data_IF_699560213412
#
_entry.id   IF_699560213412
#
_cell.length_a   1.000
_cell.length_b   1.000
_cell.length_c   1.000
_cell.angle_alpha   90.00
_cell.angle_beta   90.00
_cell.angle_gamma   90.00
#
_symmetry.space_group_name_H-M   'P 1'
#
loop_
_entity.id
_entity.type
_entity.pdbx_description
1 polymer ?
#
# COMPACT_ATOMS: atom_id res chain seq x y z
N UNK A 1 40.89 30.96 -1.44
CA UNK A 1 40.00 30.56 -1.89
C UNK A 1 38.66 30.10 -0.99
N UNK A 2 37.03 30.89 -1.56
CA UNK A 2 36.42 30.42 -0.76
C UNK A 2 35.72 29.15 -1.31
N UNK A 3 35.57 28.51 -0.82
CA UNK A 3 34.94 27.34 -1.38
C UNK A 3 33.47 27.28 -1.39
N UNK A 4 32.60 26.46 -2.36
CA UNK A 4 31.31 26.94 -2.86
C UNK A 4 30.72 26.19 -1.98
N UNK A 5 29.79 26.81 -1.23
CA UNK A 5 28.74 26.56 -0.48
C UNK A 5 27.72 25.22 -1.84
N UNK A 6 27.52 24.31 -1.20
CA UNK A 6 26.79 23.81 -2.28
C UNK A 6 25.25 23.97 -1.63
N UNK A 7 24.72 24.72 -2.15
CA UNK A 7 23.34 24.82 -1.54
C UNK A 7 22.20 23.54 -1.86
N UNK A 8 22.19 23.02 -0.35
CA UNK A 8 21.34 21.85 -0.46
C UNK A 8 19.67 22.39 -0.63
N UNK A 9 19.17 21.96 -1.86
CA UNK A 9 17.86 22.46 -2.23
C UNK A 9 16.85 21.53 -0.70
N UNK A 10 15.81 22.34 -0.36
CA UNK A 10 14.99 21.87 0.39
C UNK A 10 14.68 20.45 0.52
N UNK A 11 15.52 19.71 1.11
CA UNK A 11 15.01 18.29 1.80
C UNK A 11 13.38 18.20 1.69
N UNK A 12 12.97 17.31 0.77
CA UNK A 12 11.08 17.35 0.87
C UNK A 12 11.01 16.84 1.86
N UNK A 13 10.41 17.37 3.25
CA UNK A 13 9.85 17.01 4.17
C UNK A 13 8.44 16.12 4.19
N UNK A 14 8.85 14.77 3.88
CA UNK A 14 7.70 14.03 3.40
C UNK A 14 7.76 13.08 4.59
N UNK A 15 6.42 13.23 4.92
CA UNK A 15 5.84 12.42 5.63
C UNK A 15 5.94 10.54 5.79
N UNK A 16 6.44 10.47 7.07
CA UNK A 16 5.88 8.58 7.18
C UNK A 16 5.84 8.35 8.56
N UNK A 17 5.54 6.93 8.32
CA UNK A 17 4.94 6.44 9.88
C UNK A 17 3.30 6.35 10.07
N UNK A 18 3.71 6.49 11.04
CA UNK A 18 1.81 7.36 11.61
C UNK A 18 1.39 8.73 12.01
N UNK A 19 2.50 9.82 11.91
CA UNK A 19 2.64 11.02 11.72
C UNK A 19 2.53 11.80 11.12
N UNK A 20 2.39 12.89 10.92
CA UNK A 20 2.59 13.90 9.50
C UNK A 20 2.50 15.41 10.71
N UNK A 21 3.70 16.05 10.53
CA UNK A 21 3.75 16.80 11.58
C UNK A 21 3.76 18.72 10.59
N UNK A 22 4.13 20.08 11.59
CA UNK A 22 4.11 20.80 10.58
C UNK A 22 5.02 21.03 9.41
N UNK A 23 5.06 21.52 8.50
CA UNK A 23 6.15 21.82 7.57
C UNK A 23 6.36 20.22 6.87
N UNK A 24 5.47 19.67 7.08
CA UNK A 24 5.49 17.98 5.61
C UNK A 24 4.14 18.41 5.59
N UNK A 25 4.38 17.15 4.53
CA UNK A 25 3.70 16.69 3.14
C UNK A 25 3.37 15.25 3.17
N UNK A 26 2.08 14.45 2.87
CA UNK A 26 1.51 13.05 1.94
C UNK A 26 1.16 13.49 0.86
N UNK A 27 2.37 12.71 -0.12
CA UNK A 27 1.74 12.88 -1.35
C UNK A 27 2.11 11.47 -2.36
N UNK A 28 1.33 11.02 -2.80
CA UNK A 28 1.38 9.40 -3.60
C UNK A 28 1.48 8.60 -2.37
N UNK A 29 1.60 8.39 -1.40
CA UNK A 29 1.75 7.49 -0.03
C UNK A 29 0.79 7.63 0.91
N UNK A 30 1.02 6.93 2.36
CA UNK A 30 0.50 6.88 2.89
C UNK A 30 1.07 6.77 4.76
N UNK A 31 0.00 6.70 5.33
CA UNK A 31 0.61 6.95 6.87
C UNK A 31 -0.20 5.65 7.76
N UNK A 32 0.26 4.74 8.43
CA UNK A 32 0.21 3.62 9.28
C UNK A 32 -0.28 4.08 10.68
N UNK A 33 -0.82 3.43 11.12
CA UNK A 33 -1.16 3.31 12.70
C UNK A 33 -0.05 2.24 13.31
N UNK A 34 0.22 2.58 14.48
CA UNK A 34 1.91 2.00 15.00
C UNK A 34 1.74 0.19 15.13
N UNK A 35 0.27 0.09 15.15
CA UNK A 35 0.03 -1.40 14.97
C UNK A 35 -0.18 -2.22 13.39
N UNK A 36 -0.82 -0.96 12.09
CA UNK A 36 -0.62 -1.34 11.17
C UNK A 36 -1.83 -1.79 10.32
N UNK A 37 -2.74 -1.29 11.43
CA UNK A 37 -4.36 -1.70 10.89
C UNK A 37 -4.88 -0.63 10.55
N UNK A 38 -4.60 0.45 10.66
CA UNK A 38 -5.30 1.94 9.96
C UNK A 38 -4.44 2.37 9.28
N UNK A 39 -4.97 3.15 8.08
CA UNK A 39 -4.21 3.40 6.89
C UNK A 39 -4.73 5.00 5.78
N UNK A 40 -3.94 5.47 6.42
CA UNK A 40 -4.44 6.83 5.66
C UNK A 40 -3.75 7.00 4.20
N UNK A 41 -4.03 7.26 3.47
CA UNK A 41 -3.92 7.15 1.92
C UNK A 41 -3.95 8.19 1.24
N UNK A 42 -2.88 9.78 0.42
CA UNK A 42 -2.92 10.23 -0.33
C UNK A 42 -3.04 9.64 -1.77
N UNK A 43 -4.00 9.60 -2.31
CA UNK A 43 -4.33 8.81 -3.86
C UNK A 43 -4.15 9.90 -5.08
N UNK A 44 -3.93 9.35 -6.20
CA UNK A 44 -3.90 9.63 -7.69
C UNK A 44 -5.11 10.37 -8.20
N UNK A 45 -6.02 9.60 -7.53
CA UNK A 45 -7.45 9.95 -8.21
C UNK A 45 -7.69 11.14 -6.79
N UNK A 46 -7.31 11.64 -6.71
CA UNK A 46 -7.58 13.30 -5.83
C UNK A 46 -8.65 12.45 -4.71
N UNK A 47 -8.30 11.52 -4.10
CA UNK A 47 -9.35 11.39 -3.02
C UNK A 47 -7.89 11.30 -1.53
N UNK A 48 -8.24 11.25 -0.27
CA UNK A 48 -7.42 10.82 0.69
C UNK A 48 -8.63 9.93 1.61
N UNK A 49 -8.13 9.17 1.71
CA UNK A 49 -8.98 7.59 2.30
C UNK A 49 -8.40 7.28 3.27
N UNK A 50 -9.27 7.08 4.72
CA UNK A 50 -9.04 6.10 5.74
C UNK A 50 -9.29 4.78 5.66
N UNK A 51 -8.51 3.40 5.76
CA UNK A 51 -8.86 1.88 5.63
C UNK A 51 -8.54 1.57 6.89
N UNK A 52 -9.60 0.77 7.54
CA UNK A 52 -9.71 -0.53 8.50
C UNK A 52 -8.42 -1.39 8.21
N UNK A 53 -8.10 -2.37 9.76
CA UNK A 53 -7.38 -3.51 9.23
C UNK A 53 -7.95 -3.99 8.51
N UNK A 54 -9.63 -4.31 8.43
CA UNK A 54 -9.87 -5.36 7.04
C UNK A 54 -9.71 -4.64 5.70
N UNK A 55 -9.23 -3.68 5.75
CA UNK A 55 -9.17 -2.87 4.18
C UNK A 55 -10.38 -2.52 3.89
N UNK A 56 -11.41 -1.86 4.95
CA UNK A 56 -13.25 -1.43 4.53
C UNK A 56 -12.73 0.24 4.88
N UNK A 57 -13.25 0.85 3.67
CA UNK A 57 -12.55 2.09 3.49
C UNK A 57 -13.93 3.28 4.91
N UNK A 58 -13.47 3.55 5.90
CA UNK A 58 -13.66 4.34 6.98
C UNK A 58 -14.25 5.56 7.50
N UNK A 59 -13.19 6.53 6.16
CA UNK A 59 -13.18 7.50 5.86
C UNK A 59 -13.07 8.01 4.46
N UNK A 60 -13.21 9.14 4.19
CA UNK A 60 -12.56 9.71 2.60
C UNK A 60 -12.91 11.15 2.72
N UNK A 61 -11.79 11.96 1.71
CA UNK A 61 -12.57 13.18 0.81
C UNK A 61 -12.15 12.95 -0.28
N UNK A 62 -12.77 13.82 -1.20
CA UNK A 62 -12.28 14.30 -2.58
C UNK A 62 -12.40 15.20 -2.73
N UNK A 63 -11.44 16.04 -4.06
CA UNK A 63 -11.03 16.81 -4.57
C UNK A 63 -11.08 17.25 -5.72
N UNK A 64 -11.05 18.36 -6.49
CA UNK A 64 -10.96 18.78 -7.86
C UNK A 64 -9.93 18.76 -8.31
N UNK A 65 -8.44 19.32 -7.51
CA UNK A 65 -7.30 20.03 -8.03
C UNK A 65 -6.55 18.61 -8.39
N UNK A 66 -5.92 18.99 -9.05
CA UNK A 66 -4.69 17.92 -10.07
C UNK A 66 -3.38 18.11 -9.41
N UNK A 67 -2.72 16.97 -9.22
CA UNK A 67 -1.28 16.85 -8.74
C UNK A 67 -1.35 17.74 -7.19
N UNK A 68 -1.95 17.09 -6.42
CA UNK A 68 -2.04 17.70 -5.12
C UNK A 68 -0.78 16.84 -4.02
N UNK A 69 -0.83 17.71 -2.47
CA UNK A 69 -0.41 17.29 -1.81
C UNK A 69 -1.09 17.36 -0.91
N UNK A 70 -1.25 16.63 0.68
CA UNK A 70 -1.55 16.73 1.92
C UNK A 70 -0.43 17.27 2.79
N UNK A 71 -0.70 18.84 3.18
CA UNK A 71 0.34 19.55 3.86
C UNK A 71 -0.50 19.94 4.85
N UNK A 72 0.29 19.41 6.45
CA UNK A 72 -0.06 20.42 7.97
C UNK A 72 1.07 21.67 7.50
N UNK A 73 0.29 22.88 7.28
CA UNK A 73 1.26 24.02 7.34
C UNK A 73 2.18 24.43 8.14
N UNK A 74 2.71 25.49 8.45
CA UNK A 74 3.57 26.19 9.54
C UNK A 74 2.17 26.98 10.55
N UNK A 75 1.32 27.57 9.98
CA UNK A 75 0.42 27.74 10.81
C UNK A 75 -0.55 26.68 11.40
N UNK A 76 -0.35 25.64 11.50
CA UNK A 76 -0.90 24.35 11.76
C UNK A 76 -2.41 23.55 11.26
N UNK A 77 -2.48 24.28 10.36
CA UNK A 77 -3.75 24.28 9.31
C UNK A 77 -3.41 22.70 8.29
N UNK A 78 -3.66 21.66 8.19
CA UNK A 78 -3.46 20.61 6.92
C UNK A 78 -4.61 20.91 6.32
N UNK A 79 -4.03 21.42 4.45
CA UNK A 79 -4.56 21.22 3.84
C UNK A 79 -4.28 20.28 2.45
N UNK A 80 -4.60 19.87 1.56
CA UNK A 80 -4.44 19.58 0.36
C UNK A 80 -4.29 20.76 -0.23
N UNK A 81 -2.95 20.74 -0.70
CA UNK A 81 -2.14 21.51 -1.71
C UNK A 81 -2.36 21.56 -2.80
N UNK A 82 -2.77 22.31 -4.33
CA UNK A 82 -2.02 21.99 -5.40
C UNK A 82 -0.69 22.32 -5.68
N UNK A 83 -0.52 21.99 -6.60
CA UNK A 83 1.08 22.34 -7.25
C UNK A 83 1.33 24.11 -7.52
N UNK A 84 0.16 24.64 -7.80
CA UNK A 84 0.07 26.31 -8.43
C UNK A 84 -0.34 26.82 -6.43
N UNK A 85 -0.43 25.63 -5.78
CA UNK A 85 -0.46 26.56 -4.32
C UNK A 85 -2.11 26.76 -3.75
N UNK A 86 -2.93 26.45 -4.56
CA UNK A 86 -4.38 26.88 -4.58
C UNK A 86 -4.60 25.70 -3.00
N UNK A 87 -5.25 26.21 -2.71
CA UNK A 87 -5.90 25.20 -0.86
C UNK A 87 -7.37 24.48 -1.67
N UNK A 88 -7.02 23.29 -2.25
CA UNK A 88 -8.23 22.66 -2.33
C UNK A 88 -9.24 21.63 -1.53
N UNK A 89 -8.62 21.32 -0.05
CA UNK A 89 -9.10 21.15 0.86
C UNK A 89 -8.63 21.85 2.45
N UNK A 90 -9.07 22.13 3.27
CA UNK A 90 -8.88 22.28 4.66
C UNK A 90 -9.15 21.24 4.94
N UNK A 91 -8.68 20.75 6.03
CA UNK A 91 -8.83 19.63 7.54
C UNK A 91 -9.05 20.42 8.31
N UNK A 92 -9.56 20.73 9.71
CA UNK A 92 -9.84 21.16 11.17
C UNK A 92 -8.46 21.28 11.32
N UNK A 93 -8.58 22.24 12.98
CA UNK A 93 -7.72 23.16 13.55
C UNK A 93 -7.58 24.48 13.76
N UNK A 94 -6.67 25.19 14.28
CA UNK A 94 -5.08 24.81 14.06
C UNK A 94 -4.66 23.49 14.91
N UNK A 95 -3.75 22.45 14.22
CA UNK A 95 -3.15 21.17 15.46
C UNK A 95 -1.15 21.38 15.36
N UNK A 96 -0.64 20.82 15.78
CA UNK A 96 0.40 20.55 15.80
C UNK A 96 1.34 19.20 14.35
N UNK A 97 0.36 18.07 14.86
CA UNK A 97 0.24 16.97 14.32
C UNK A 97 -1.11 16.32 13.61
N UNK A 98 -1.27 15.61 12.22
CA UNK A 98 -1.92 14.57 12.39
C UNK A 98 -1.35 13.29 12.91
N UNK A 99 -2.53 12.77 13.09
CA UNK A 99 -1.60 11.36 13.59
C UNK A 99 -2.54 10.28 13.25
N UNK A 100 -2.63 9.30 12.47
CA UNK A 100 -2.97 8.36 11.89
C UNK A 100 -2.80 6.51 13.34
N UNK A 101 -3.97 6.36 14.37
CA UNK A 101 -4.54 5.59 15.21
C UNK A 101 -4.88 4.54 14.46
N UNK A 102 -5.32 3.36 15.63
CA UNK A 102 -6.29 2.63 15.15
C UNK A 102 -7.73 2.69 15.44
N UNK A 103 -8.49 2.61 13.79
CA UNK A 103 -9.48 2.89 13.53
C UNK A 103 -9.96 4.34 13.60
N UNK A 104 -8.82 5.30 13.75
CA UNK A 104 -9.10 6.99 13.40
C UNK A 104 -7.80 7.45 12.63
N UNK A 105 -8.48 9.17 12.71
CA UNK A 105 -7.12 10.24 12.39
C UNK A 105 -7.52 11.26 13.20
N UNK A 106 -6.43 11.87 13.93
CA UNK A 106 -6.94 12.36 14.68
C UNK A 106 -5.78 14.12 14.34
N UNK A 107 -6.03 14.87 14.64
CA UNK A 107 -5.28 16.30 14.08
C UNK A 107 -5.07 16.63 16.08
N UNK A 108 -3.71 16.72 16.53
CA UNK A 108 -3.28 16.86 17.72
C UNK A 108 -2.41 18.14 18.18
N UNK A 109 -2.96 18.87 19.45
CA UNK A 109 -1.49 19.78 19.52
C UNK A 109 -0.75 18.71 20.27
N UNK A 110 0.52 19.32 21.11
CA UNK A 110 1.77 19.16 21.50
C UNK A 110 1.54 18.31 22.99
N UNK A 111 0.42 19.01 23.33
CA UNK A 111 0.18 18.44 24.66
C UNK A 111 -0.75 17.38 24.46
N UNK A 112 -1.11 16.73 23.41
CA UNK A 112 -1.78 15.55 23.00
C UNK A 112 -3.47 16.00 22.85
N UNK A 113 -3.57 17.56 22.99
CA UNK A 113 -5.31 17.42 23.13
C UNK A 113 -5.70 17.66 21.58
N UNK A 114 -6.39 16.52 21.44
CA UNK A 114 -7.13 16.25 19.99
C UNK A 114 -8.04 17.60 19.83
N UNK A 115 -7.79 18.13 18.61
CA UNK A 115 -9.07 19.42 18.41
C UNK A 115 -9.72 18.76 16.90
N UNK A 116 -9.85 18.02 16.66
CA UNK A 116 -9.99 17.54 15.25
C UNK A 116 -10.00 15.70 15.03
N UNK A 117 -11.07 15.10 14.63
CA UNK A 117 -10.96 13.74 14.47
C UNK A 117 -12.19 13.58 13.02
N UNK A 118 -11.75 11.99 12.24
CA UNK A 118 -12.37 11.67 10.94
C UNK A 118 -13.79 11.34 11.82
N UNK A 119 -14.96 11.72 11.50
CA UNK A 119 -16.57 11.77 11.90
C UNK A 119 -17.24 12.82 12.38
N UNK A 120 -16.43 13.69 12.53
CA UNK A 120 -17.28 15.01 12.66
C UNK A 120 -18.12 15.04 11.36
N UNK A 121 -19.77 14.95 11.53
CA UNK A 121 -20.26 14.75 9.99
C UNK A 121 -20.49 15.21 8.96
N UNK A 122 -19.80 14.76 7.67
CA UNK A 122 -20.18 15.11 6.81
C UNK A 122 -21.51 14.69 6.30
N UNK A 123 -22.30 15.36 5.84
CA UNK A 123 -23.67 14.80 5.40
C UNK A 123 -23.32 14.11 3.89
N UNK A 124 -23.71 13.21 3.75
CA UNK A 124 -23.73 12.54 2.69
C UNK A 124 -24.32 13.40 1.33
N UNK A 125 -23.99 13.80 0.31
CA UNK A 125 -24.40 13.91 -1.55
C UNK A 125 -24.42 12.85 -1.91
N UNK A 126 -25.63 12.08 -1.77
CA UNK A 126 -25.53 10.51 -2.42
C UNK A 126 -25.24 10.93 -4.20
N UNK A 127 -24.51 9.91 -4.54
CA UNK A 127 -24.42 9.96 -5.84
C UNK A 127 -23.01 9.95 -6.80
N UNK A 128 -22.41 9.00 -7.75
CA UNK A 128 -23.22 7.97 -8.02
C UNK A 128 -22.25 6.72 -7.92
N UNK A 129 -22.48 5.94 -8.52
CA UNK A 129 -22.00 4.25 -8.40
C UNK A 129 -20.76 4.06 -8.76
N UNK A 130 -19.64 4.54 -7.64
CA UNK A 130 -18.29 3.93 -8.37
C UNK A 130 -17.34 2.15 -8.07
N UNK A 131 -18.43 1.83 -7.28
CA UNK A 131 -18.13 0.19 -7.70
C UNK A 131 -17.61 -0.26 -8.71
N UNK A 132 -18.16 0.15 -10.34
CA UNK A 132 -18.02 -0.36 -11.14
C UNK A 132 -16.22 0.07 -11.83
N UNK A 133 -15.74 1.37 -11.27
CA UNK A 133 -14.57 2.14 -11.34
C UNK A 133 -13.69 0.97 -11.09
N UNK A 134 -13.60 0.82 -9.69
CA UNK A 134 -12.73 0.17 -9.28
C UNK A 134 -12.43 -1.36 -10.25
N UNK A 135 -13.65 -2.11 -10.19
CA UNK A 135 -13.38 -3.45 -11.46
C UNK A 135 -12.26 -2.93 -12.39
N UNK A 136 -12.87 -2.07 -13.16
CA UNK A 136 -12.60 -1.67 -14.40
C UNK A 136 -10.82 -1.20 -14.67
N UNK A 137 -10.53 -0.75 -13.38
CA UNK A 137 -9.55 -0.37 -13.13
C UNK A 137 -8.24 -1.43 -12.95
N UNK A 138 -8.57 -2.18 -12.09
CA UNK A 138 -8.05 -3.60 -11.53
C UNK A 138 -8.25 -4.05 -12.60
N UNK A 139 -8.86 -4.65 -13.47
CA UNK A 139 -8.61 -5.00 -14.93
C UNK A 139 -7.61 -4.53 -15.78
N UNK A 140 -7.14 -3.11 -15.82
CA UNK A 140 -6.64 -2.71 -16.72
C UNK A 140 -5.35 -2.55 -15.97
N UNK A 141 -4.73 -2.28 -14.47
CA UNK A 141 -3.99 -2.42 -13.30
C UNK A 141 -3.40 -3.82 -13.71
N UNK A 142 -3.93 -4.76 -13.73
CA UNK A 142 -3.33 -5.99 -14.11
C UNK A 142 -3.30 -6.76 -15.32
N UNK A 143 -3.90 -6.11 -16.23
CA UNK A 143 -3.93 -7.22 -17.56
C UNK A 143 -4.50 -7.93 -17.54
N UNK A 144 -5.87 -8.09 -16.85
CA UNK A 144 -6.41 -9.18 -16.38
C UNK A 144 -6.08 -10.26 -16.21
N UNK A 145 -5.04 -10.29 -15.27
CA UNK A 145 -3.79 -11.13 -14.69
C UNK A 145 -3.88 -11.43 -13.44
N UNK A 146 -4.53 -12.13 -12.51
CA UNK A 146 -5.35 -12.79 -11.10
C UNK A 146 -3.44 -12.45 -10.15
N UNK A 147 -3.07 -11.90 -9.69
CA UNK A 147 -1.63 -11.82 -8.59
C UNK A 147 -3.08 -12.39 -7.03
N UNK A 148 -1.92 -13.33 -6.43
CA UNK A 148 -2.83 -13.16 -4.92
C UNK A 148 -1.42 -12.66 -4.38
N UNK A 149 -1.28 -12.42 -3.26
CA UNK A 149 -0.23 -11.42 -2.56
C UNK A 149 -0.22 -11.56 -0.92
N UNK A 150 0.36 -12.19 -0.25
CA UNK A 150 0.01 -12.52 0.92
C UNK A 150 1.65 -11.81 2.38
N UNK A 151 1.20 -10.76 2.87
CA UNK A 151 2.10 -10.70 3.72
C UNK A 151 2.52 -11.71 5.29
N UNK A 152 3.96 -11.98 4.98
CA UNK A 152 4.40 -13.01 6.29
C UNK A 152 5.08 -12.15 6.65
N UNK A 153 4.82 -12.03 8.71
CA UNK A 153 5.38 -11.35 9.33
C UNK A 153 6.62 -11.85 9.87
N UNK A 154 7.96 -11.32 9.75
CA UNK A 154 8.82 -11.41 10.67
C UNK A 154 9.63 -12.91 10.40
N UNK A 155 9.68 -12.80 8.81
CA UNK A 155 10.35 -13.84 8.04
C UNK A 155 11.10 -13.18 7.07
N UNK A 156 12.01 -13.96 6.41
CA UNK A 156 12.84 -13.42 5.51
C UNK A 156 12.15 -14.05 3.97
N UNK A 157 12.37 -13.76 2.72
CA UNK A 157 11.91 -13.53 1.50
C UNK A 157 12.51 -15.35 1.62
N UNK A 158 13.78 -15.72 1.60
CA UNK A 158 14.52 -17.36 1.58
C UNK A 158 13.55 -18.51 2.22
N UNK A 159 13.12 -17.99 3.61
CA UNK A 159 12.51 -18.51 4.97
C UNK A 159 11.02 -18.92 4.25
N UNK A 160 10.79 -17.41 3.69
CA UNK A 160 8.97 -17.47 3.07
C UNK A 160 8.86 -18.67 2.61
N UNK A 161 9.70 -18.73 1.08
CA UNK A 161 9.80 -19.47 0.05
C UNK A 161 9.83 -21.14 0.73
N UNK A 162 11.21 -21.05 1.29
CA UNK A 162 11.32 -22.71 1.71
C UNK A 162 10.16 -23.32 2.40
N UNK A 163 9.48 -22.43 3.29
CA UNK A 163 8.20 -22.59 4.43
C UNK A 163 7.25 -23.25 2.99
N UNK A 164 6.96 -22.49 1.59
CA UNK A 164 6.24 -22.94 0.82
C UNK A 164 6.60 -24.31 -0.25
N UNK A 165 7.78 -24.97 0.04
CA UNK A 165 8.05 -25.95 -0.47
C UNK A 165 9.60 -25.70 -1.39
N UNK A 166 9.89 -24.26 -1.67
CA UNK A 166 10.75 -23.95 -2.48
C UNK A 166 12.01 -24.67 -1.75
N UNK A 167 12.55 -25.38 -2.99
CA UNK A 167 14.53 -26.10 -2.98
C UNK A 167 15.25 -25.25 -2.33
N UNK A 168 15.98 -24.76 -1.86
CA UNK A 168 17.28 -24.16 -1.53
C UNK A 168 18.19 -23.50 -2.99
N UNK A 169 18.45 -24.55 -3.74
CA UNK A 169 19.15 -24.26 -4.92
C UNK A 169 18.03 -23.91 -5.72
N UNK A 170 16.82 -24.24 -6.28
CA UNK A 170 16.10 -23.19 -7.23
C UNK A 170 15.71 -21.68 -6.44
N UNK A 171 16.01 -21.76 -5.54
CA UNK A 171 16.03 -19.89 -4.91
C UNK A 171 16.55 -19.27 -5.23
N UNK A 172 16.07 -18.00 -6.53
CA UNK A 172 17.12 -17.38 -7.44
C UNK A 172 16.79 -16.14 -7.52
N UNK A 173 17.73 -15.24 -7.46
CA UNK A 173 17.44 -13.97 -7.72
C UNK A 173 17.33 -13.11 -8.54
N UNK A 174 16.01 -12.85 -9.33
CA UNK A 174 15.94 -12.41 -10.32
C UNK A 174 14.62 -11.36 -10.46
N UNK A 175 14.50 -10.84 -11.92
CA UNK A 175 13.60 -9.58 -12.02
C UNK A 175 11.80 -11.00 -12.48
N UNK A 176 10.67 -10.05 -11.94
CA UNK A 176 9.53 -10.63 -12.16
C UNK A 176 9.49 -11.62 -13.62
N UNK A 177 10.15 -10.72 -14.79
CA UNK A 177 10.35 -11.21 -16.36
C UNK A 177 11.30 -12.70 -16.05
N UNK A 178 12.25 -12.23 -15.22
CA UNK A 178 13.09 -13.13 -15.04
C UNK A 178 12.11 -14.68 -14.43
N UNK A 179 11.55 -14.02 -13.45
CA UNK A 179 10.67 -15.46 -12.86
C UNK A 179 10.27 -15.99 -13.85
N UNK A 180 9.32 -15.43 -15.16
CA UNK A 180 8.12 -15.75 -15.94
C UNK A 180 8.98 -16.39 -16.92
N UNK A 181 10.07 -16.37 -17.29
CA UNK A 181 10.67 -16.71 -18.35
C UNK A 181 11.19 -18.10 -17.73
N UNK A 182 11.57 -17.85 -16.63
CA UNK A 182 11.96 -19.65 -16.25
C UNK A 182 10.83 -20.35 -16.10
N UNK A 183 9.40 -19.81 -15.62
CA UNK A 183 8.57 -20.53 -15.11
C UNK A 183 8.64 -21.24 -16.70
N UNK A 184 8.12 -20.73 -17.91
CA UNK A 184 8.27 -20.51 -19.13
C UNK A 184 9.02 -22.37 -19.91
N UNK A 185 10.36 -21.70 -19.20
CA UNK A 185 11.28 -22.61 -19.92
C UNK A 185 11.23 -24.18 -19.60
N UNK A 186 10.53 -23.67 -17.89
CA UNK A 186 10.56 -25.45 -17.16
C UNK A 186 9.16 -25.95 -17.72
N UNK A 187 8.46 -25.32 -18.10
CA UNK A 187 7.48 -26.04 -18.90
C UNK A 187 6.10 -26.61 -17.76
N UNK A 188 6.19 -25.08 -16.50
CA UNK A 188 5.38 -24.74 -15.72
C UNK A 188 4.14 -25.18 -16.07
N UNK A 189 2.92 -26.50 -15.87
CA UNK A 189 1.62 -26.61 -15.89
C UNK A 189 0.83 -25.33 -15.73
N UNK A 190 -0.02 -25.60 -15.74
CA UNK A 190 -1.69 -24.55 -15.80
C UNK A 190 -1.81 -24.73 -14.10
N UNK A 191 -1.27 -25.92 -13.39
CA UNK A 191 -1.29 -26.05 -11.97
C UNK A 191 0.56 -25.51 -11.36
N UNK A 192 1.27 -25.35 -11.88
CA UNK A 192 1.96 -24.55 -11.45
C UNK A 192 2.02 -23.46 -10.99
N UNK A 193 2.61 -23.04 -10.10
CA UNK A 193 2.70 -21.51 -9.65
C UNK A 193 3.90 -21.19 -9.05
N UNK A 194 4.21 -19.52 -10.15
CA UNK A 194 5.46 -18.75 -9.95
C UNK A 194 5.01 -18.33 -9.00
N UNK A 195 5.79 -17.99 -7.79
CA UNK A 195 6.30 -17.28 -6.39
C UNK A 195 7.36 -16.52 -6.41
N UNK A 196 7.02 -15.09 -6.14
CA UNK A 196 8.06 -14.08 -5.90
C UNK A 196 8.20 -13.89 -4.39
N UNK A 197 9.11 -13.66 -3.37
CA UNK A 197 9.01 -12.64 -2.27
C UNK A 197 10.21 -11.71 -2.68
N UNK A 198 9.63 -10.84 -1.53
CA UNK A 198 9.84 -9.44 -1.12
C UNK A 198 10.21 -8.95 0.17
N UNK A 199 11.73 -8.54 0.20
CA UNK A 199 11.59 -8.09 1.67
C UNK A 199 11.11 -6.54 2.08
N UNK A 200 10.06 -6.37 3.40
CA UNK A 200 9.34 -5.38 3.49
C UNK A 200 10.09 -5.44 4.97
N UNK A 201 10.95 -4.75 5.34
CA UNK A 201 11.96 -4.56 6.77
C UNK A 201 11.63 -6.14 7.21
N UNK A 202 11.39 -6.60 8.10
CA UNK A 202 11.41 -7.84 8.86
C UNK A 202 10.23 -8.36 8.69
N UNK A 203 9.04 -8.32 7.58
CA UNK A 203 8.21 -8.90 6.97
C UNK A 203 8.62 -8.99 5.35
N UNK A 204 8.27 -10.25 4.62
CA UNK A 204 8.16 -11.17 3.69
C UNK A 204 6.94 -10.39 2.78
N UNK A 205 6.71 -9.84 1.63
CA UNK A 205 5.64 -9.88 0.97
C UNK A 205 5.62 -11.44 -0.52
N UNK A 206 4.90 -12.07 0.00
CA UNK A 206 4.54 -12.78 -1.36
C UNK A 206 4.31 -12.13 -1.99
N UNK A 207 4.44 -12.74 -3.96
CA UNK A 207 3.29 -12.52 -4.94
C UNK A 207 3.29 -13.54 -5.30
N UNK A 208 2.12 -14.09 -5.54
CA UNK A 208 1.94 -15.81 -7.09
C UNK A 208 1.40 -14.78 -7.99
N UNK A 209 1.91 -15.56 -8.69
CA UNK A 209 1.51 -15.30 -10.46
C UNK A 209 0.10 -16.82 -10.59
N UNK A 210 -1.32 -16.58 -10.34
CA UNK A 210 -2.02 -16.82 -10.77
C UNK A 210 -2.65 -17.07 -12.30
N UNK A 211 -2.02 -18.01 -13.52
CA UNK A 211 -2.44 -18.32 -14.80
C UNK A 211 -3.80 -19.02 -14.81
N UNK A 212 -4.57 -18.05 -14.79
CA UNK A 212 -6.23 -18.35 -14.44
C UNK A 212 -6.10 -19.78 -14.67
N UNK A 213 -7.22 -20.78 -13.71
CA UNK A 213 -8.41 -21.20 -13.65
C UNK A 213 -9.04 -21.05 -12.30
N UNK A 214 -9.04 -20.39 -11.31
CA UNK A 214 -9.46 -20.62 -9.49
C UNK A 214 -9.28 -19.64 -9.27
N UNK A 215 -10.93 -18.55 -9.83
CA UNK A 215 -12.10 -17.86 -9.33
C UNK A 215 -13.15 -18.81 -8.90
N UNK A 216 -12.83 -19.77 -9.12
CA UNK A 216 -14.61 -21.01 -8.74
C UNK A 216 -14.21 -21.97 -7.25
N UNK A 217 -13.10 -21.74 -7.45
CA UNK A 217 -12.53 -22.30 -6.01
C UNK A 217 -12.45 -21.47 -4.80
N UNK A 218 -12.22 -20.17 -4.79
CA UNK A 218 -11.93 -18.91 -3.85
C UNK A 218 -13.19 -18.63 -3.37
N UNK A 219 -14.39 -18.71 -4.05
CA UNK A 219 -15.15 -18.38 -4.23
C UNK A 219 -16.36 -19.16 -3.03
N UNK A 220 -15.86 -20.81 -3.29
CA UNK A 220 -16.25 -21.96 -2.33
C UNK A 220 -15.25 -21.86 -0.88
N UNK A 221 -15.02 -20.45 -0.66
CA UNK A 221 -13.96 -20.70 0.47
C UNK A 221 -13.85 -19.25 1.45
N UNK A 222 -14.64 -18.29 0.96
CA UNK A 222 -14.64 -17.35 1.56
C UNK A 222 -13.96 -15.96 2.53
N UNK A 223 -12.57 -16.33 1.95
CA UNK A 223 -11.53 -15.50 2.32
C UNK A 223 -11.20 -14.66 1.60
N UNK A 224 -10.48 -12.97 2.63
CA UNK A 224 -10.35 -12.15 1.58
C UNK A 224 -9.28 -11.40 1.50
N UNK A 225 -8.78 -10.84 0.25
CA UNK A 225 -7.71 -11.37 -0.29
C UNK A 225 -7.12 -9.72 -0.72
N UNK A 226 -5.93 -8.71 -0.46
CA UNK A 226 -5.70 -7.58 -0.37
C UNK A 226 -4.24 -7.56 -1.55
N UNK A 227 -4.18 -6.54 -2.43
CA UNK A 227 -3.92 -6.37 -3.62
C UNK A 227 -2.36 -5.28 -3.26
N UNK A 228 -1.30 -5.44 -3.85
CA UNK A 228 -0.23 -4.62 -3.52
C UNK A 228 1.19 -5.04 -5.03
N UNK A 229 1.77 -4.10 -4.89
CA UNK A 229 2.61 -3.13 -5.68
C UNK A 229 4.16 -3.15 -5.66
N UNK A 230 5.31 -3.77 -6.24
CA UNK A 230 6.38 -3.58 -5.84
C UNK A 230 7.94 -2.31 -6.57
N UNK A 231 8.44 -1.65 -5.96
CA UNK A 231 9.44 -0.77 -6.34
C UNK A 231 10.39 -1.32 -7.21
N UNK A 232 10.68 -0.89 -8.45
CA UNK A 232 11.38 -0.97 -9.66
C UNK A 232 13.06 -1.93 -9.56
N UNK A 233 13.28 -1.81 -8.29
CA UNK A 233 14.95 -2.24 -8.18
C UNK A 233 15.04 -2.73 -6.22
N UNK A 234 14.82 -3.53 -6.54
CA UNK A 234 15.87 -4.54 -5.16
C UNK A 234 16.24 -6.08 -6.01
N UNK A 235 16.55 -6.90 -4.62
CA UNK A 235 17.56 -8.04 -4.97
C UNK A 235 16.21 -9.48 -4.47
N UNK A 236 15.81 -10.38 -5.56
CA UNK A 236 14.92 -11.14 -5.43
C UNK A 236 14.70 -12.80 -5.18
N UNK A 237 14.24 -13.65 -4.94
CA UNK A 237 14.18 -14.89 -4.80
C UNK A 237 13.20 -16.05 -5.51
N UNK A 238 12.88 -16.65 -6.87
CA UNK A 238 12.10 -17.17 -7.00
C UNK A 238 12.35 -19.04 -7.31
N UNK A 239 11.18 -19.96 -6.97
CA UNK A 239 11.29 -21.09 -7.64
C UNK A 239 9.91 -21.31 -8.51
N UNK A 240 9.75 -22.14 -9.01
CA UNK A 240 9.75 -22.96 -10.08
C UNK A 240 9.04 -24.45 -9.37
N UNK A 241 8.07 -25.11 -9.35
CA UNK A 241 7.88 -26.84 -8.88
C UNK A 241 6.78 -26.71 -8.73
N UNK A 242 6.49 -28.67 -9.24
CA UNK A 242 4.72 -28.79 -8.17
C UNK A 242 4.30 -28.69 -7.29
N UNK A 243 3.22 -27.90 -6.77
CA UNK A 243 2.90 -27.99 -5.59
C UNK A 243 2.21 -30.13 -5.13
N UNK A 244 2.82 -30.23 -4.81
CA UNK A 244 2.12 -31.75 -3.87
C UNK A 244 1.33 -31.51 -2.72
N UNK A 245 -0.35 -30.66 -3.28
CA UNK A 245 -1.20 -30.42 -2.85
C UNK A 245 -1.61 -30.88 -1.80
N UNK A 246 -1.41 -31.34 -0.62
CA UNK A 246 -2.55 -32.33 0.49
C UNK A 246 -1.71 -32.27 2.05
N UNK A 247 -1.63 -31.19 2.73
CA UNK A 247 -1.33 -30.72 4.09
C UNK A 247 -2.30 -30.00 4.34
N UNK A 248 -3.36 -30.18 5.11
CA UNK A 248 -3.75 -29.20 6.15
C UNK A 248 -3.15 -28.42 6.95
N UNK A 249 -3.30 -27.24 6.98
CA UNK A 249 -2.50 -26.41 8.48
C UNK A 249 -3.28 -26.81 9.45
N UNK A 250 -2.18 -27.18 10.91
CA UNK A 250 -2.49 -26.92 12.17
C UNK A 250 -2.52 -25.22 12.40
N UNK A 251 -3.80 -24.93 13.08
CA UNK A 251 -4.00 -23.92 13.95
C UNK A 251 -2.88 -23.63 15.15
#
# INVERSE_FOLDING_TARGET
>A
MKAPTSGAGPAMNIARGSVLRRGQRLQRQSLASTDGGTVLVHRDDRRLVLFDAEGQRIWWHAWDAERSALVLDEDGMPRVRADDGGVALELGGPADELRVLPGEVRLCRTDGTAVWQNGEEVSEPEGPQDAEDFESWVDVLTDGIAYCATVIHHTTPDEALRRLGAEPGRITTGTWGDLMTQAEIEGADVDDTAVAAFALGPHTLLVEDRRSEVQAALRAMGAPTTRWRPPSTTTWSCCAGPPECGRRWPM
#
